data_IF_067186312649
#
_entry.id   IF_067186312649
#
_cell.length_a   1.000
_cell.length_b   1.000
_cell.length_c   1.000
_cell.angle_alpha   90.00
_cell.angle_beta   90.00
_cell.angle_gamma   90.00
#
_symmetry.space_group_name_H-M   'P 1'
#
loop_
_entity.id
_entity.type
_entity.pdbx_description
1 polymer ?
#
# COMPACT_ATOMS: atom_id res chain seq x y z
N UNK A 1 8.28 -1.59 25.12
CA UNK A 1 6.51 -2.49 25.28
C UNK A 1 6.04 -2.16 26.58
N UNK A 2 4.41 -1.74 26.14
CA UNK A 2 3.99 -1.16 27.76
C UNK A 2 3.41 -2.58 27.65
N UNK A 3 3.24 -3.23 29.24
CA UNK A 3 2.05 -4.31 29.09
C UNK A 3 1.12 -4.13 29.40
N UNK A 4 -0.11 -5.14 29.74
CA UNK A 4 -1.31 -5.16 30.28
C UNK A 4 -1.40 -4.35 31.63
N UNK A 5 -1.95 -3.30 31.98
CA UNK A 5 -2.39 -2.15 33.06
C UNK A 5 -0.95 -1.99 33.58
N UNK A 6 -0.18 -1.42 32.66
CA UNK A 6 1.20 -0.99 33.08
C UNK A 6 1.06 0.65 32.84
N UNK A 7 1.27 1.76 33.08
CA UNK A 7 1.55 2.90 32.99
C UNK A 7 3.04 3.65 32.09
N UNK A 8 2.71 4.19 30.94
CA UNK A 8 3.54 5.11 30.37
C UNK A 8 3.56 6.27 30.12
N UNK A 9 3.43 7.27 30.80
CA UNK A 9 3.38 8.96 30.69
C UNK A 9 4.88 9.46 30.44
N UNK A 10 4.47 10.65 29.51
CA UNK A 10 5.29 11.71 29.20
C UNK A 10 6.58 11.17 28.61
N UNK A 11 8.24 11.33 28.80
CA UNK A 11 9.16 10.94 28.68
C UNK A 11 9.14 9.09 28.02
N UNK A 12 8.58 8.21 28.97
CA UNK A 12 8.43 6.86 28.78
C UNK A 12 7.71 7.03 27.82
N UNK A 13 6.59 7.46 27.02
CA UNK A 13 6.08 7.39 25.96
C UNK A 13 6.65 7.97 24.57
N UNK A 14 7.87 8.84 24.57
CA UNK A 14 8.91 9.30 23.72
C UNK A 14 9.79 8.16 23.61
N UNK A 15 9.94 7.50 24.68
CA UNK A 15 11.19 6.60 24.61
C UNK A 15 10.27 4.84 24.32
N UNK A 16 9.07 4.66 24.17
CA UNK A 16 8.16 3.55 23.50
C UNK A 16 8.14 3.76 21.83
N UNK A 17 7.69 5.00 21.76
CA UNK A 17 7.68 5.64 20.13
C UNK A 17 8.79 5.46 19.30
N UNK A 18 10.07 5.46 19.61
CA UNK A 18 11.15 4.97 19.30
C UNK A 18 11.54 3.52 19.23
N UNK A 19 10.77 2.78 19.42
CA UNK A 19 11.20 1.45 19.32
C UNK A 19 10.89 1.10 18.20
N UNK A 20 11.49 -0.15 17.37
CA UNK A 20 11.43 -0.71 16.09
C UNK A 20 10.13 -1.38 16.15
N UNK A 21 9.48 -2.16 17.31
CA UNK A 21 8.55 -2.49 17.66
C UNK A 21 8.09 -2.05 18.89
N UNK A 22 6.32 -1.51 18.51
CA UNK A 22 5.90 -0.81 19.88
C UNK A 22 4.95 -1.65 20.25
N UNK A 23 5.17 -2.75 21.22
CA UNK A 23 4.09 -3.56 21.73
C UNK A 23 2.98 -2.60 22.92
N UNK A 24 1.88 -2.88 23.13
CA UNK A 24 0.67 -2.25 23.47
C UNK A 24 -0.34 -2.85 23.71
N UNK A 25 -1.38 -2.90 24.99
CA UNK A 25 -2.24 -3.82 25.08
C UNK A 25 -3.82 -2.66 24.89
N UNK A 26 -4.82 -2.93 25.55
CA UNK A 26 -6.26 -2.61 24.92
C UNK A 26 -6.52 -1.82 26.49
N UNK A 27 -5.46 -2.30 27.73
CA UNK A 27 -5.38 -1.52 29.17
C UNK A 27 -3.76 -0.96 29.45
N UNK A 28 -3.45 -0.89 28.53
CA UNK A 28 -2.01 -0.14 28.78
C UNK A 28 -2.52 1.13 28.67
N UNK A 29 -1.85 2.12 29.57
CA UNK A 29 -2.18 3.48 29.70
C UNK A 29 -0.46 4.40 29.10
N UNK A 30 -0.77 4.30 27.91
CA UNK A 30 0.24 5.18 27.00
C UNK A 30 0.24 6.86 27.20
N UNK A 31 0.19 7.42 27.87
CA UNK A 31 -0.41 9.04 27.61
C UNK A 31 0.82 9.92 27.56
N UNK A 32 0.33 11.28 26.68
CA UNK A 32 1.25 12.20 26.17
C UNK A 32 0.40 13.54 26.54
N UNK A 33 1.37 14.46 26.50
CA UNK A 33 1.50 15.87 26.96
C UNK A 33 1.99 16.38 26.58
N UNK A 34 2.28 18.03 26.37
CA UNK A 34 3.61 18.46 26.31
C UNK A 34 4.23 18.88 27.39
N UNK A 35 5.45 19.15 26.83
CA UNK A 35 6.67 19.06 27.81
C UNK A 35 6.68 20.54 28.74
N UNK A 36 6.96 20.24 30.05
CA UNK A 36 6.72 21.80 30.42
C UNK A 36 7.95 21.80 31.55
N UNK A 37 8.00 23.17 32.33
CA UNK A 37 8.65 23.32 33.61
C UNK A 37 8.07 24.23 34.76
N UNK A 38 8.36 23.89 35.75
CA UNK A 38 7.50 23.91 37.14
C UNK A 38 7.85 25.10 37.60
N UNK A 39 7.05 26.31 37.88
CA UNK A 39 7.91 27.59 38.00
C UNK A 39 6.91 28.33 39.08
N UNK A 40 7.55 28.43 40.47
CA UNK A 40 6.76 29.00 41.72
C UNK A 40 5.34 27.91 41.70
N UNK A 41 5.68 26.45 41.71
CA UNK A 41 4.78 25.10 41.86
C UNK A 41 3.33 25.65 40.86
N UNK A 42 3.48 26.26 39.51
CA UNK A 42 2.37 26.14 38.44
C UNK A 42 3.24 26.05 37.27
N UNK A 43 2.99 24.25 37.10
CA UNK A 43 3.47 24.18 35.21
C UNK A 43 2.91 25.13 34.18
N UNK A 44 4.14 25.20 33.36
CA UNK A 44 4.56 26.06 32.28
C UNK A 44 4.83 25.35 30.81
N UNK A 45 4.27 25.36 29.84
CA UNK A 45 4.85 25.09 28.90
C UNK A 45 6.36 25.35 28.33
N UNK A 46 6.78 24.38 27.84
CA UNK A 46 8.31 24.99 27.56
C UNK A 46 7.98 24.67 25.87
N UNK A 47 8.33 25.55 25.42
CA UNK A 47 8.05 26.19 23.49
C UNK A 47 9.24 25.33 22.78
N UNK A 48 10.05 25.31 23.27
CA UNK A 48 11.51 24.88 23.23
C UNK A 48 11.76 23.31 23.32
N UNK A 49 11.71 23.28 24.29
CA UNK A 49 10.98 21.24 24.71
C UNK A 49 10.31 20.55 23.89
N UNK A 50 9.15 21.19 23.53
CA UNK A 50 7.87 20.93 22.95
C UNK A 50 8.61 20.70 20.94
N UNK A 51 9.27 22.06 20.42
CA UNK A 51 9.86 22.09 19.37
C UNK A 51 11.29 20.87 19.13
N UNK A 52 11.32 20.59 20.36
CA UNK A 52 12.80 19.55 20.11
C UNK A 52 12.03 18.28 20.04
N UNK A 53 10.98 17.71 20.43
CA UNK A 53 10.36 16.60 20.50
C UNK A 53 9.07 16.69 19.03
N UNK A 54 8.85 17.92 18.87
CA UNK A 54 8.34 17.39 17.47
C UNK A 54 9.24 17.05 16.39
N UNK A 55 10.66 17.87 16.49
CA UNK A 55 11.45 17.38 15.80
C UNK A 55 11.90 15.69 15.55
N UNK A 56 12.26 15.71 17.19
CA UNK A 56 12.55 14.12 17.45
C UNK A 56 11.61 12.78 16.92
N UNK A 57 10.27 13.61 16.84
CA UNK A 57 9.04 12.67 16.33
C UNK A 57 9.14 12.90 14.99
N UNK A 58 9.63 14.03 14.05
CA UNK A 58 9.47 13.73 12.84
C UNK A 58 10.93 13.28 11.94
N UNK A 59 11.87 13.17 13.12
CA UNK A 59 12.78 12.27 12.49
C UNK A 59 12.43 10.67 13.19
N UNK A 60 11.62 10.94 13.56
CA UNK A 60 10.96 8.94 13.20
C UNK A 60 9.86 8.64 12.58
N UNK A 61 9.86 9.92 11.69
CA UNK A 61 8.96 9.43 10.40
C UNK A 61 7.26 9.49 10.93
N UNK A 62 7.13 10.25 12.15
CA UNK A 62 5.63 10.43 12.79
C UNK A 62 5.21 11.34 11.86
N UNK A 63 3.41 11.31 11.56
CA UNK A 63 2.92 11.97 11.04
C UNK A 63 3.10 13.65 11.77
N UNK A 64 2.69 14.88 10.74
CA UNK A 64 2.04 15.57 11.74
C UNK A 64 0.86 15.64 13.02
N UNK A 65 -0.03 15.10 12.56
CA UNK A 65 -0.97 14.36 13.55
C UNK A 65 -0.82 13.66 14.56
N UNK A 66 0.55 12.52 14.58
CA UNK A 66 0.94 12.20 15.89
C UNK A 66 1.36 13.12 16.65
N UNK A 67 2.57 14.05 15.75
CA UNK A 67 3.40 15.00 16.91
C UNK A 67 2.83 15.76 17.25
N UNK A 68 1.42 16.48 16.67
CA UNK A 68 0.41 16.91 17.25
C UNK A 68 0.04 16.44 18.98
N UNK A 69 -0.31 15.55 18.18
CA UNK A 69 -1.17 14.81 19.35
C UNK A 69 0.17 14.26 20.95
N UNK A 70 1.20 14.21 20.39
CA UNK A 70 1.88 14.12 21.58
C UNK A 70 2.23 15.30 22.77
N UNK A 71 2.14 16.47 22.06
CA UNK A 71 2.26 17.99 22.73
C UNK A 71 1.04 18.97 22.50
N UNK A 72 -0.08 17.99 22.41
CA UNK A 72 -1.03 19.13 22.60
C UNK A 72 -2.12 19.51 23.86
N UNK A 73 -1.96 18.00 24.55
CA UNK A 73 -2.38 18.20 25.98
C UNK A 73 -1.61 19.36 26.90
N UNK A 74 -2.33 19.90 27.79
CA UNK A 74 -1.94 20.91 28.26
C UNK A 74 -1.08 20.00 29.54
N UNK A 75 0.16 20.70 30.87
CA UNK A 75 0.67 20.12 31.45
C UNK A 75 0.40 19.60 32.72
N UNK A 76 -0.78 19.63 32.80
CA UNK A 76 -1.99 18.98 34.34
C UNK A 76 -2.67 18.35 33.19
N UNK A 77 -3.36 17.70 31.99
CA UNK A 77 -3.92 16.58 31.08
C UNK A 77 -3.25 15.55 30.46
N UNK A 78 -3.84 14.53 29.95
CA UNK A 78 -3.02 13.46 29.27
C UNK A 78 -4.17 13.45 28.14
N UNK A 79 -3.43 12.89 26.94
CA UNK A 79 -4.24 12.44 25.90
C UNK A 79 -3.62 10.94 26.14
N UNK A 80 -5.04 10.05 26.11
CA UNK A 80 -4.67 8.41 26.32
C UNK A 80 -4.38 7.86 25.16
N UNK A 81 -3.10 7.00 24.65
CA UNK A 81 -2.91 6.54 23.52
C UNK A 81 -3.58 5.02 23.26
N UNK A 82 -5.12 5.12 23.01
CA UNK A 82 -5.50 3.70 22.30
C UNK A 82 -5.02 2.99 21.10
N UNK A 83 -5.20 1.64 21.11
CA UNK A 83 -4.49 0.93 19.71
C UNK A 83 -5.10 1.49 18.32
N UNK A 84 -6.72 1.67 18.27
CA UNK A 84 -7.27 2.47 17.57
C UNK A 84 -6.86 3.56 16.82
N UNK A 85 -6.33 4.63 18.09
CA UNK A 85 -6.16 6.01 18.17
C UNK A 85 -4.63 5.72 17.17
N UNK A 86 -3.50 5.26 17.82
CA UNK A 86 -2.11 4.73 17.21
C UNK A 86 -2.56 4.57 15.55
N UNK A 87 -3.66 3.84 15.22
CA UNK A 87 -3.69 3.48 14.06
C UNK A 87 -4.18 4.63 13.13
N UNK A 88 -5.10 5.26 13.72
CA UNK A 88 -5.55 7.10 13.36
C UNK A 88 -4.09 8.15 13.32
N UNK A 89 -3.58 7.96 14.11
CA UNK A 89 -2.58 8.35 14.25
C UNK A 89 -1.41 8.17 12.88
N UNK A 90 -1.31 6.66 12.61
CA UNK A 90 -0.03 6.81 11.84
C UNK A 90 0.97 5.47 12.24
N UNK A 91 0.74 5.63 13.47
CA UNK A 91 1.67 4.85 14.56
C UNK A 91 1.35 3.05 14.35
N UNK A 92 2.02 2.83 13.91
CA UNK A 92 2.29 0.91 13.94
C UNK A 92 2.72 0.12 14.87
N UNK A 93 1.75 -0.45 15.14
CA UNK A 93 1.55 -1.49 16.52
C UNK A 93 1.55 -2.77 16.94
N UNK A 94 2.34 -3.27 17.52
CA UNK A 94 1.68 -4.85 17.86
C UNK A 94 1.35 -4.78 18.98
N UNK A 95 -0.25 -5.12 18.94
CA UNK A 95 -1.19 -5.34 20.35
C UNK A 95 -1.31 -6.76 21.03
N UNK A 96 -1.02 -6.40 22.27
CA UNK A 96 -0.71 -7.89 22.57
C UNK A 96 -2.31 -8.22 23.83
N UNK A 97 -2.82 -9.03 23.48
CA UNK A 97 -3.83 -9.34 24.00
C UNK A 97 -3.88 -11.00 24.58
N UNK A 98 -3.10 -11.05 25.94
CA UNK A 98 -2.75 -12.31 26.82
C UNK A 98 -1.74 -12.94 25.81
N UNK A 99 -1.58 -14.17 25.49
CA UNK A 99 -0.58 -14.79 24.39
C UNK A 99 -0.87 -14.68 22.69
N UNK A 100 -1.88 -13.42 22.54
CA UNK A 100 -2.30 -13.15 20.77
C UNK A 100 -1.47 -12.06 20.88
N UNK A 101 -0.97 -12.00 19.28
CA UNK A 101 -0.30 -10.41 19.24
C UNK A 101 -1.33 -10.16 17.66
N UNK A 102 -1.97 -8.88 17.43
CA UNK A 102 -1.91 -8.02 16.19
C UNK A 102 -1.31 -7.39 16.02
N UNK A 103 -0.78 -7.79 14.67
CA UNK A 103 0.52 -7.54 13.65
C UNK A 103 -0.02 -5.98 13.46
N UNK A 104 0.35 -4.73 12.76
CA UNK A 104 0.53 -3.56 11.97
C UNK A 104 -0.05 -4.66 10.98
N UNK A 105 0.21 -5.79 9.88
CA UNK A 105 -0.69 -5.70 8.65
C UNK A 105 -1.50 -6.36 8.89
N UNK A 106 -2.17 -7.11 10.32
CA UNK A 106 -3.45 -7.54 10.66
C UNK A 106 -4.55 -6.39 10.64
N UNK A 107 -3.53 -4.93 11.54
CA UNK A 107 -4.39 -4.05 11.96
C UNK A 107 -3.84 -3.09 11.45
N UNK A 108 -3.82 -2.45 10.18
CA UNK A 108 -3.29 -1.69 9.29
C UNK A 108 -3.68 -0.02 9.96
N UNK A 109 -2.66 0.61 9.69
CA UNK A 109 -2.76 2.36 9.86
C UNK A 109 -3.52 3.20 9.02
N UNK A 110 -4.54 3.99 9.20
CA UNK A 110 -5.31 4.78 8.15
C UNK A 110 -4.46 5.17 6.96
N UNK A 111 -2.84 5.49 6.78
CA UNK A 111 -2.39 5.51 5.57
C UNK A 111 -2.46 4.08 4.95
N UNK A 112 -2.39 3.22 5.37
CA UNK A 112 -2.23 1.72 4.50
C UNK A 112 -3.58 1.80 3.88
N UNK A 113 -4.99 2.11 4.64
CA UNK A 113 -5.98 1.94 4.23
C UNK A 113 -6.24 3.09 2.82
N UNK A 114 -5.72 4.48 2.71
CA UNK A 114 -5.88 5.53 2.17
C UNK A 114 -5.08 4.93 0.96
N UNK A 115 -4.04 4.55 1.09
CA UNK A 115 -2.90 3.61 -0.04
C UNK A 115 -4.22 2.67 -1.00
N UNK A 116 -4.74 1.69 0.00
CA UNK A 116 -5.41 0.53 -0.43
C UNK A 116 -6.58 1.19 -1.20
N UNK A 117 -6.87 1.60 -0.63
CA UNK A 117 -8.51 3.01 -1.56
C UNK A 117 -7.92 3.59 -2.93
N UNK A 118 -6.94 4.05 -2.93
CA UNK A 118 -6.55 4.64 -4.19
C UNK A 118 -5.99 3.61 -5.33
N UNK A 119 -5.67 2.45 -4.53
CA UNK A 119 -4.70 1.28 -5.83
C UNK A 119 -5.91 0.68 -6.48
N UNK A 120 -6.80 0.68 -5.57
CA UNK A 120 -8.31 -0.05 -6.02
C UNK A 120 -9.13 0.56 -6.87
N UNK A 121 -9.00 1.87 -6.38
CA UNK A 121 -9.61 3.26 -7.60
C UNK A 121 -8.78 3.04 -8.51
N UNK A 122 -8.21 2.54 -8.70
CA UNK A 122 -7.11 2.51 -9.98
C UNK A 122 -7.29 1.08 -10.63
N UNK A 123 -7.21 0.31 -9.94
CA UNK A 123 -7.28 -1.28 -10.53
C UNK A 123 -8.66 -1.38 -11.14
N UNK A 124 -9.75 -1.19 -10.82
CA UNK A 124 -11.04 -1.07 -11.19
C UNK A 124 -10.99 -0.29 -12.56
N UNK A 125 -10.89 1.48 -12.55
CA UNK A 125 -10.83 2.46 -13.74
C UNK A 125 -10.10 1.63 -14.76
N UNK A 126 -8.33 2.35 -14.07
CA UNK A 126 -7.71 2.66 -14.87
C UNK A 126 -6.77 0.95 -16.05
N UNK A 127 -6.80 0.30 -14.82
CA UNK A 127 -6.04 -0.86 -14.95
C UNK A 127 -6.56 -2.25 -15.77
N UNK A 128 -8.00 -2.11 -15.91
CA UNK A 128 -9.42 -2.77 -15.80
C UNK A 128 -8.32 -3.15 -17.45
N UNK A 129 -8.49 -2.17 -18.33
CA UNK A 129 -8.27 -2.06 -19.72
C UNK A 129 -7.25 -3.65 -19.84
N UNK A 130 -6.12 -3.24 -19.00
CA UNK A 130 -4.83 -4.13 -19.42
C UNK A 130 -5.15 -5.60 -18.15
N UNK A 131 -5.09 -5.34 -17.37
CA UNK A 131 -5.41 -6.72 -16.41
C UNK A 131 -6.56 -7.06 -16.21
N UNK A 132 -7.69 -6.68 -17.00
CA UNK A 132 -8.79 -7.45 -16.93
C UNK A 132 -9.33 -7.63 -15.02
N UNK A 133 -9.18 -7.57 -14.00
CA UNK A 133 -9.36 -8.41 -12.45
C UNK A 133 -11.02 -8.28 -12.49
N UNK A 134 -11.15 -9.16 -11.58
CA UNK A 134 -12.70 -9.56 -11.05
C UNK A 134 -12.95 -8.24 -10.85
N UNK A 135 -13.97 -7.54 -11.31
CA UNK A 135 -14.53 -5.65 -11.00
C UNK A 135 -15.48 -5.95 -9.66
N UNK A 136 -15.87 -7.19 -9.38
CA UNK A 136 -16.54 -7.22 -8.49
C UNK A 136 -15.90 -7.10 -6.90
N UNK A 137 -14.78 -8.48 -6.78
CA UNK A 137 -14.16 -8.39 -5.75
C UNK A 137 -13.19 -7.33 -5.81
N UNK A 138 -12.57 -6.65 -6.89
CA UNK A 138 -11.93 -5.30 -6.35
C UNK A 138 -12.85 -4.21 -5.98
N UNK A 139 -14.12 -4.28 -6.13
CA UNK A 139 -14.91 -2.92 -5.87
C UNK A 139 -15.44 -3.40 -4.19
N UNK A 140 -15.73 -4.41 -4.24
CA UNK A 140 -15.96 -5.21 -2.53
C UNK A 140 -14.83 -4.60 -1.53
N UNK A 141 -13.42 -4.86 -2.15
CA UNK A 141 -11.86 -4.58 -1.17
C UNK A 141 -11.89 -2.73 -1.50
N UNK A 142 -12.06 -2.15 -2.32
CA UNK A 142 -12.42 -0.99 -2.53
C UNK A 142 -13.33 -0.22 -1.66
N UNK A 143 -14.60 -0.66 -1.33
CA UNK A 143 -15.38 -0.57 -0.40
C UNK A 143 -15.09 -0.42 1.37
N UNK A 144 -14.48 -2.01 1.30
CA UNK A 144 -13.87 -2.06 2.43
C UNK A 144 -13.22 -1.18 3.06
N UNK A 145 -11.89 -0.84 2.29
CA UNK A 145 -10.76 0.06 2.64
C UNK A 145 -11.17 1.22 2.46
N UNK A 146 -12.13 1.88 2.02
CA UNK A 146 -13.07 2.88 2.48
C UNK A 146 -13.55 3.06 4.27
N UNK A 147 -14.76 1.90 4.30
CA UNK A 147 -15.06 1.70 5.63
C UNK A 147 -14.08 1.97 6.66
N UNK A 148 -12.93 1.13 6.62
CA UNK A 148 -11.95 1.18 7.48
C UNK A 148 -11.34 2.31 8.07
N UNK A 149 -10.81 3.07 6.75
CA UNK A 149 -9.94 3.98 6.74
C UNK A 149 -10.92 5.37 7.54
N UNK A 150 -12.04 5.60 7.03
CA UNK A 150 -13.14 6.21 7.19
C UNK A 150 -13.70 6.12 8.83
N UNK A 151 -13.59 4.72 9.34
CA UNK A 151 -13.82 4.58 10.68
C UNK A 151 -13.22 5.16 11.75
N UNK A 152 -11.73 5.30 10.95
CA UNK A 152 -10.48 5.58 11.99
C UNK A 152 -10.47 6.82 12.24
N UNK A 153 -10.36 7.71 11.19
CA UNK A 153 -10.27 9.27 11.17
C UNK A 153 -11.38 10.25 11.24
N UNK A 154 -12.88 9.55 10.74
CA UNK A 154 -13.81 10.48 10.23
C UNK A 154 -13.94 10.84 8.62
N UNK A 155 -14.87 11.43 7.73
CA UNK A 155 -15.03 11.57 6.38
C UNK A 155 -13.90 12.95 6.38
N UNK A 156 -13.72 13.91 7.30
CA UNK A 156 -13.19 14.79 6.72
C UNK A 156 -11.92 14.79 6.52
N UNK A 157 -11.30 13.83 7.88
CA UNK A 157 -9.82 13.65 7.73
C UNK A 157 -9.58 12.55 7.09
N UNK A 158 -10.62 11.72 6.38
CA UNK A 158 -10.39 10.42 4.97
C UNK A 158 -10.35 10.88 4.11
N UNK A 159 -10.44 12.37 3.82
CA UNK A 159 -10.55 13.03 2.48
C UNK A 159 -9.45 13.35 2.34
N UNK A 160 -8.97 14.23 3.43
CA UNK A 160 -7.07 14.94 3.40
C UNK A 160 -6.17 13.60 3.35
N UNK A 161 -6.77 12.24 4.10
CA UNK A 161 -5.55 11.54 3.66
C UNK A 161 -5.16 10.88 2.27
N UNK A 162 -6.38 10.63 1.40
CA UNK A 162 -6.10 9.81 0.37
C UNK A 162 -6.11 11.00 -1.05
N UNK A 163 -6.73 12.25 -0.93
CA UNK A 163 -6.82 13.01 -1.88
C UNK A 163 -5.05 13.24 -2.30
N UNK A 164 -3.96 13.88 -1.54
CA UNK A 164 -2.83 13.65 -2.31
C UNK A 164 -2.17 12.90 -2.86
N UNK A 165 -2.72 11.52 -2.49
CA UNK A 165 -2.03 10.23 -2.76
C UNK A 165 -2.60 10.29 -5.06
N UNK A 166 -3.35 10.69 -4.87
CA UNK A 166 -4.46 10.87 -6.23
C UNK A 166 -2.96 11.81 -7.60
N UNK A 167 -2.63 12.66 -6.83
CA UNK A 167 -1.28 13.82 -7.35
C UNK A 167 -0.59 12.50 -7.76
N UNK A 168 0.05 11.88 -6.18
CA UNK A 168 1.07 10.94 -7.00
C UNK A 168 0.91 9.57 -8.24
N UNK A 169 -0.32 9.00 -7.78
CA UNK A 169 -0.72 8.80 -9.17
C UNK A 169 -0.72 9.55 -10.45
N UNK A 170 -1.20 10.39 -10.56
CA UNK A 170 -1.03 10.95 -11.76
C UNK A 170 -0.08 11.35 -12.11
N UNK A 171 1.48 12.15 -11.02
CA UNK A 171 2.75 12.11 -11.09
C UNK A 171 3.58 10.38 -11.83
N UNK A 172 3.09 9.50 -11.36
CA UNK A 172 3.38 8.36 -11.72
C UNK A 172 3.10 7.76 -13.18
N UNK A 173 1.61 8.14 -13.44
CA UNK A 173 0.98 7.68 -15.21
C UNK A 173 1.99 8.68 -15.81
N UNK A 174 2.11 9.87 -15.79
CA UNK A 174 2.61 10.94 -16.65
C UNK A 174 4.33 10.55 -16.94
N UNK A 175 4.75 9.98 -15.78
CA UNK A 175 6.45 9.50 -15.60
C UNK A 175 6.83 8.15 -16.77
N UNK A 176 5.52 7.07 -16.13
CA UNK A 176 5.70 5.75 -16.38
C UNK A 176 5.16 5.15 -17.34
N UNK A 177 4.05 5.76 -17.63
CA UNK A 177 2.67 5.11 -17.75
C UNK A 177 2.24 4.03 -17.61
N UNK A 178 0.63 4.11 -18.05
CA UNK A 178 -0.68 3.51 -17.13
C UNK A 178 -0.36 2.03 -17.18
N UNK A 179 0.51 1.30 -18.25
CA UNK A 179 0.81 -0.28 -18.08
C UNK A 179 1.90 -0.41 -16.85
N UNK A 180 3.07 0.20 -16.35
CA UNK A 180 3.53 -0.02 -15.48
C UNK A 180 2.93 0.48 -14.45
N UNK A 181 2.36 1.55 -13.82
CA UNK A 181 1.70 1.88 -12.80
C UNK A 181 0.66 0.65 -12.38
N UNK A 182 -0.28 0.01 -13.40
CA UNK A 182 -0.99 -0.90 -13.11
C UNK A 182 -0.25 -2.34 -12.78
N UNK A 183 0.92 -2.56 -13.15
CA UNK A 183 1.32 -3.56 -13.02
C UNK A 183 2.08 -3.56 -11.37
N UNK A 184 2.52 -2.30 -11.14
CA UNK A 184 3.33 -2.16 -9.85
C UNK A 184 1.99 -1.94 -8.95
N UNK A 185 0.95 -1.90 -9.13
CA UNK A 185 -0.07 -1.36 -8.00
C UNK A 185 -0.74 -2.67 -7.88
N UNK A 186 -0.55 -3.63 -9.24
CA UNK A 186 -1.30 -5.29 -8.56
C UNK A 186 -0.24 -5.48 -7.89
N UNK A 187 0.76 -5.51 -7.70
CA UNK A 187 1.62 -6.04 -7.45
C UNK A 187 2.25 -5.46 -5.50
N UNK A 188 1.79 -4.44 -5.46
CA UNK A 188 2.15 -4.13 -4.59
C UNK A 188 0.34 -4.51 -3.24
N UNK A 189 -0.23 -4.60 -3.90
CA UNK A 189 -1.53 -4.91 -3.22
C UNK A 189 -1.66 -6.95 -3.06
N UNK A 190 -1.04 -7.17 -3.80
CA UNK A 190 -0.75 -8.20 -3.88
C UNK A 190 0.66 -8.86 -2.82
N UNK A 191 1.67 -7.84 -2.68
CA UNK A 191 2.10 -8.17 -1.78
C UNK A 191 1.72 -7.99 -0.25
N UNK A 192 1.04 -7.03 -0.31
CA UNK A 192 0.41 -6.49 1.01
C UNK A 192 -1.04 -8.39 1.57
N UNK A 193 -0.88 -9.22 0.61
CA UNK A 193 -1.71 -9.89 0.72
C UNK A 193 -2.88 -9.84 0.72
N UNK A 194 -3.14 -8.55 -0.39
CA UNK A 194 -4.50 -8.00 -0.25
C UNK A 194 -5.22 -9.05 -1.83
N UNK A 195 -6.64 -8.81 -2.13
CA UNK A 195 -7.45 -9.50 -2.98
C UNK A 195 -7.11 -8.45 -4.69
N UNK A 196 -7.12 -8.80 -5.20
CA UNK A 196 -6.66 -8.07 -7.05
C UNK A 196 -6.96 -8.36 -7.89
N UNK A 197 -8.19 -9.49 -7.72
CA UNK A 197 -8.87 -9.61 -8.53
C UNK A 197 -8.56 -10.57 -10.06
N UNK A 198 -7.05 -10.91 -9.73
CA UNK A 198 -6.55 -11.23 -10.92
C UNK A 198 -6.28 -12.57 -10.07
N UNK A 199 -6.56 -13.73 -10.70
CA UNK A 199 -6.48 -15.26 -10.06
C UNK A 199 -5.68 -15.91 -10.48
N UNK A 200 -5.51 -15.51 -11.93
CA UNK A 200 -4.22 -16.50 -12.97
C UNK A 200 -3.73 -15.68 -14.32
N UNK A 201 -3.18 -16.25 -14.84
CA UNK A 201 -2.90 -15.58 -16.17
C UNK A 201 -3.75 -15.32 -17.52
N UNK A 202 -3.35 -15.16 -18.89
CA UNK A 202 -4.51 -14.97 -19.45
C UNK A 202 -5.09 -15.76 -20.02
N UNK A 203 -4.39 -17.24 -19.87
CA UNK A 203 -5.38 -18.42 -20.22
C UNK A 203 -5.63 -19.89 -19.23
N UNK A 204 -6.52 -20.36 -19.26
CA UNK A 204 -7.21 -21.38 -18.36
C UNK A 204 -5.06 -22.05 -17.75
N UNK A 205 -5.06 -22.59 -16.70
CA UNK A 205 -4.17 -23.18 -16.20
C UNK A 205 -4.70 -24.76 -16.55
N UNK A 206 -5.84 -24.76 -16.15
CA UNK A 206 -6.15 -26.81 -16.91
C UNK A 206 -5.78 -26.99 -18.29
N UNK A 207 -5.71 -25.61 -19.16
CA UNK A 207 -5.13 -25.97 -20.60
C UNK A 207 -3.75 -26.57 -20.58
N UNK A 208 -2.55 -25.70 -19.63
CA UNK A 208 -1.42 -25.75 -19.54
C UNK A 208 -0.57 -26.59 -19.91
N UNK A 209 0.50 -26.69 -20.75
CA UNK A 209 1.16 -27.89 -21.18
C UNK A 209 2.52 -27.77 -21.37
N UNK A 210 3.48 -26.37 -21.65
CA UNK A 210 4.56 -26.39 -21.24
C UNK A 210 4.89 -25.51 -19.64
N UNK A 211 6.05 -26.17 -19.58
CA UNK A 211 7.11 -25.93 -18.56
C UNK A 211 6.96 -23.87 -18.30
N UNK A 212 6.46 -23.35 -19.38
CA UNK A 212 6.72 -22.18 -18.92
C UNK A 212 5.25 -21.33 -18.63
N UNK A 213 3.81 -22.65 -19.66
CA UNK A 213 2.47 -22.53 -19.16
C UNK A 213 2.71 -22.83 -17.39
N UNK A 214 2.98 -23.67 -17.55
CA UNK A 214 3.08 -24.15 -15.77
C UNK A 214 3.36 -23.47 -14.80
N UNK A 215 4.32 -22.73 -15.18
CA UNK A 215 5.15 -21.86 -14.57
C UNK A 215 4.55 -20.72 -13.81
N UNK A 216 3.63 -20.04 -15.05
CA UNK A 216 2.74 -18.73 -15.59
C UNK A 216 1.57 -18.85 -14.64
N UNK A 217 1.05 -20.68 -14.14
CA UNK A 217 0.25 -20.66 -13.36
C UNK A 217 0.34 -20.95 -12.19
N UNK A 218 1.54 -21.53 -11.49
CA UNK A 218 2.39 -20.99 -10.22
C UNK A 218 2.54 -20.03 -9.41
N UNK A 219 3.04 -19.26 -10.18
CA UNK A 219 3.64 -17.73 -9.83
C UNK A 219 2.61 -16.57 -10.08
N UNK A 220 2.06 -16.22 -8.84
CA UNK A 220 1.15 -15.20 -9.02
C UNK A 220 1.54 -14.05 -9.59
N UNK A 221 2.84 -13.29 -9.38
CA UNK A 221 3.59 -12.57 -9.44
C UNK A 221 3.72 -12.44 -10.66
N UNK A 222 3.39 -13.03 -11.78
CA UNK A 222 3.76 -13.38 -13.23
C UNK A 222 2.19 -13.13 -14.20
N UNK A 223 0.97 -13.26 -13.14
CA UNK A 223 -0.04 -12.95 -13.49
C UNK A 223 -0.60 -11.54 -14.22
N UNK A 224 -0.10 -10.48 -13.75
CA UNK A 224 -0.61 -9.28 -14.47
C UNK A 224 0.49 -8.76 -15.25
N UNK A 225 1.54 -9.18 -14.98
CA UNK A 225 2.09 -9.18 -16.76
C UNK A 225 1.85 -9.98 -17.70
N UNK A 226 1.24 -11.12 -18.09
CA UNK A 226 1.31 -12.13 -18.69
C UNK A 226 -0.17 -11.67 -19.59
N UNK A 227 -1.27 -10.82 -18.03
CA UNK A 227 -2.93 -10.03 -19.26
C UNK A 227 -2.74 -9.61 -19.51
N UNK A 228 -1.54 -8.08 -18.81
CA UNK A 228 -1.06 -6.97 -19.84
C UNK A 228 -0.36 -7.41 -21.09
N UNK A 229 0.21 -8.17 -21.04
CA UNK A 229 1.24 -8.03 -22.13
C UNK A 229 -0.46 -8.75 -23.57
N UNK A 230 -1.11 -9.79 -22.84
CA UNK A 230 -2.20 -10.53 -23.80
C UNK A 230 -3.32 -9.49 -24.35
N UNK A 231 -3.86 -8.41 -23.69
CA UNK A 231 -4.64 -7.03 -23.31
C UNK A 231 -4.20 -6.26 -24.36
N UNK A 232 -3.20 -5.76 -24.64
CA UNK A 232 -2.10 -5.26 -25.94
C UNK A 232 -2.02 -5.62 -26.56
N UNK A 233 -1.96 -6.95 -26.82
CA UNK A 233 -1.50 -7.78 -28.12
C UNK A 233 -2.72 -7.75 -28.92
N UNK A 234 -3.89 -8.44 -28.16
CA UNK A 234 -5.52 -8.21 -28.60
C UNK A 234 -5.77 -6.55 -29.12
N UNK A 235 -5.79 -5.68 -28.37
CA UNK A 235 -6.17 -4.17 -28.63
C UNK A 235 -5.37 -3.90 -29.91
N UNK A 236 -3.97 -4.05 -30.03
CA UNK A 236 -3.20 -4.07 -31.03
C UNK A 236 -3.43 -4.16 -32.14
N UNK A 237 -4.00 -5.84 -32.52
CA UNK A 237 -3.92 -6.46 -33.38
C UNK A 237 -5.50 -5.83 -34.15
N UNK A 238 -6.47 -5.73 -33.13
CA UNK A 238 -7.73 -5.04 -33.80
C UNK A 238 -7.97 -3.70 -34.47
N UNK A 239 -6.43 -2.94 -33.64
CA UNK A 239 -7.11 -1.24 -33.82
C UNK A 239 -5.80 -0.78 -34.91
N UNK A 240 -5.19 -1.46 -35.39
CA UNK A 240 -3.99 -1.03 -36.37
C UNK A 240 -4.23 -1.24 -37.78
N UNK A 241 -3.94 -0.69 -38.67
CA UNK A 241 -3.67 -1.10 -40.09
C UNK A 241 -2.95 -2.37 -40.35
N UNK A 242 -3.30 -3.23 -41.64
CA UNK A 242 -2.89 -4.71 -42.06
C UNK A 242 -1.36 -4.94 -41.81
N UNK A 243 -0.82 -4.02 -42.15
CA UNK A 243 0.53 -3.69 -42.52
C UNK A 243 1.93 -3.92 -40.96
N UNK A 244 1.24 -3.11 -40.48
CA UNK A 244 1.71 -2.39 -39.15
C UNK A 244 1.22 -4.03 -38.45
N UNK A 245 -0.03 -4.74 -38.22
CA UNK A 245 -0.49 -5.61 -37.98
C UNK A 245 0.73 -6.83 -38.03
N UNK A 246 0.81 -6.96 -39.30
CA UNK A 246 1.98 -8.28 -39.67
C UNK A 246 3.40 -8.19 -39.03
N UNK A 247 4.03 -6.71 -38.86
CA UNK A 247 5.45 -6.58 -38.36
C UNK A 247 5.10 -7.18 -36.68
N UNK A 248 3.77 -6.67 -36.22
CA UNK A 248 3.77 -6.96 -34.99
C UNK A 248 3.55 -8.17 -34.41
N UNK A 249 3.18 -9.16 -35.34
CA UNK A 249 3.15 -10.67 -35.33
C UNK A 249 4.32 -11.24 -35.41
N UNK A 250 5.15 -10.65 -35.99
CA UNK A 250 6.73 -11.54 -36.23
C UNK A 250 7.28 -10.69 -34.89
N UNK A 251 6.99 -9.69 -34.50
CA UNK A 251 7.74 -9.44 -32.92
C UNK A 251 7.16 -10.15 -32.04
N UNK A 252 5.86 -10.02 -31.99
CA UNK A 252 5.39 -10.87 -30.53
C UNK A 252 5.44 -12.08 -30.78
N UNK A 253 5.81 -13.22 -32.01
CA UNK A 253 6.03 -14.43 -31.91
C UNK A 253 7.98 -14.52 -32.04
N UNK A 254 8.75 -13.71 -32.15
CA UNK A 254 9.74 -13.81 -31.02
C UNK A 254 10.04 -13.69 -29.85
N UNK A 255 8.96 -12.67 -29.16
CA UNK A 255 9.04 -12.40 -27.84
C UNK A 255 8.82 -13.71 -27.16
N UNK A 256 7.43 -14.41 -27.72
CA UNK A 256 6.82 -15.68 -27.18
C UNK A 256 8.09 -16.62 -27.24
N UNK A 257 8.89 -16.85 -28.21
CA UNK A 257 9.78 -17.62 -28.39
C UNK A 257 10.95 -17.65 -26.55
N UNK A 258 11.62 -16.28 -26.99
CA UNK A 258 12.66 -15.68 -25.83
C UNK A 258 11.50 -15.93 -24.18
N UNK A 259 10.18 -15.73 -24.09
CA UNK A 259 9.76 -16.11 -23.13
C UNK A 259 9.82 -17.77 -22.92
N UNK A 260 9.73 -18.27 -23.39
CA UNK A 260 9.41 -19.97 -23.81
C UNK A 260 10.88 -20.38 -23.49
N UNK A 261 12.00 -19.72 -24.13
CA UNK A 261 13.01 -20.38 -23.89
C UNK A 261 13.65 -20.14 -22.13
N UNK A 262 12.90 -19.36 -21.47
CA UNK A 262 13.02 -19.53 -20.10
C UNK A 262 12.65 -20.78 -19.55
N UNK A 263 11.63 -21.54 -19.86
CA UNK A 263 10.49 -22.61 -19.45
C UNK A 263 10.05 -22.38 -18.42
N UNK A 264 10.80 -23.06 -17.04
CA UNK A 264 10.15 -22.88 -15.80
C UNK A 264 10.53 -22.08 -14.68
N UNK A 265 11.63 -21.16 -15.56
CA UNK A 265 12.46 -20.02 -14.50
C UNK A 265 11.91 -19.10 -14.04
N UNK A 266 11.55 -18.89 -13.37
CA UNK A 266 10.95 -17.37 -12.59
C UNK A 266 11.32 -16.48 -12.67
N UNK A 267 12.86 -15.95 -12.66
CA UNK A 267 13.80 -15.01 -12.61
C UNK A 267 13.86 -14.74 -13.97
N UNK A 268 14.17 -15.61 -14.93
CA UNK A 268 14.37 -15.14 -16.63
C UNK A 268 12.96 -14.92 -16.65
N UNK A 269 11.95 -15.40 -16.46
CA UNK A 269 10.46 -15.40 -17.24
C UNK A 269 10.06 -13.71 -16.65
N UNK A 270 10.01 -13.26 -15.27
CA UNK A 270 10.38 -12.06 -14.95
C UNK A 270 10.75 -11.10 -15.95
N UNK A 271 12.04 -11.24 -15.68
CA UNK A 271 12.97 -10.36 -16.94
C UNK A 271 12.79 -10.42 -18.45
N UNK A 272 11.95 -11.86 -18.95
CA UNK A 272 11.44 -11.21 -20.09
C UNK A 272 10.16 -10.33 -19.78
N UNK A 273 9.40 -10.59 -19.36
CA UNK A 273 7.99 -10.13 -19.12
C UNK A 273 8.44 -8.23 -19.18
N UNK A 274 9.51 -7.85 -18.05
CA UNK A 274 9.86 -6.62 -17.25
C UNK A 274 10.27 -5.44 -18.33
N UNK A 275 11.33 -6.59 -19.15
CA UNK A 275 12.17 -5.70 -20.07
C UNK A 275 10.59 -5.43 -21.64
N UNK A 276 10.28 -6.40 -21.98
CA UNK A 276 8.67 -6.13 -23.26
C UNK A 276 7.92 -4.83 -22.43
N UNK A 277 7.66 -5.11 -21.18
CA UNK A 277 6.26 -4.11 -20.72
C UNK A 277 7.04 -3.05 -20.41
N UNK A 278 8.29 -2.80 -19.92
CA UNK A 278 8.89 -1.54 -20.27
C UNK A 278 9.20 -1.06 -22.00
N UNK A 279 9.40 -1.76 -22.84
CA UNK A 279 9.62 -1.07 -23.87
C UNK A 279 7.97 -0.49 -24.69
N UNK A 280 6.88 -1.34 -24.08
CA UNK A 280 5.29 -0.95 -24.20
C UNK A 280 5.25 -0.04 -23.42
N UNK A 281 5.76 0.65 -22.44
CA UNK A 281 5.31 1.61 -21.22
C UNK A 281 4.47 2.49 -21.95
N UNK A 282 4.46 3.19 -23.50
CA UNK A 282 4.05 4.17 -23.90
C UNK A 282 2.18 3.91 -24.19
N UNK A 283 2.84 2.48 -24.40
CA UNK A 283 0.87 1.88 -24.96
C UNK A 283 0.29 2.27 -23.71
N UNK A 284 -1.26 3.15 -24.36
CA UNK A 284 -2.60 3.58 -23.86
C UNK A 284 -3.77 2.96 -24.35
N UNK A 285 -4.32 1.79 -23.50
CA UNK A 285 -5.36 1.02 -23.56
C UNK A 285 -6.48 2.20 -23.27
N UNK A 286 -7.34 2.03 -24.09
CA UNK A 286 -8.81 2.91 -23.91
C UNK A 286 -9.68 2.07 -23.08
N UNK A 287 -10.16 3.10 -21.48
CA UNK A 287 -10.93 3.09 -20.76
C UNK A 287 -12.08 2.88 -20.95
#
# INVERSE_FOLDING_TARGET
MVPADKECFSACGLIWVSGVRRYMSDTSLIGFHAAYREENGEYRESGVANAEIGSYLTHLGLRIEAIRYFTIAGPNDFLLLTPDKARALGIETYQVDGANITTPSAAPTVEIYADRFVSYSLLQSRCAPFLQPDLTAVKRAHEAAFAEGNKLVGSDKWIELWTPLLDQVKSGLNKKGALLICIETEASLRGQGQETGIYGPSFSCAAARTPTELSLCRQPELWAKDRAMNSIYMWVRNNVEKSVRKRLLEVQRSWLKDRNDCGGDARCLNAVYDQRLNELRAIDLPS
#
